data_IF_027704961272
#
_entry.id   IF_027704961272
#
_cell.length_a   1.000
_cell.length_b   1.000
_cell.length_c   1.000
_cell.angle_alpha   90.00
_cell.angle_beta   90.00
_cell.angle_gamma   90.00
#
_symmetry.space_group_name_H-M   'P 1'
#
loop_
_entity.id
_entity.type
_entity.pdbx_description
1 polymer ?
#
# COMPACT_ATOMS: atom_id res chain seq x y z
N UNK A 1 14.71 -2.94 11.55
CA UNK A 1 13.50 -2.06 12.20
C UNK A 1 12.58 -2.95 12.99
N UNK A 2 11.46 -2.97 14.00
CA UNK A 2 10.87 -3.96 15.22
C UNK A 2 10.25 -5.24 13.78
N UNK A 3 10.79 -6.20 14.05
CA UNK A 3 10.07 -7.27 13.27
C UNK A 3 8.46 -7.36 13.58
N UNK A 4 8.06 -6.99 14.27
CA UNK A 4 6.56 -6.32 14.14
C UNK A 4 5.83 -5.41 13.16
N UNK A 5 6.64 -4.87 12.70
CA UNK A 5 6.19 -3.50 11.45
C UNK A 5 5.80 -4.18 10.51
N UNK A 6 7.37 -5.22 10.27
CA UNK A 6 7.25 -5.82 9.21
C UNK A 6 6.04 -7.19 8.91
N UNK A 7 5.78 -7.78 9.60
CA UNK A 7 4.99 -8.93 10.07
C UNK A 7 3.53 -8.37 9.76
N UNK A 8 3.15 -7.25 10.52
CA UNK A 8 1.97 -6.55 10.46
C UNK A 8 1.21 -6.10 8.86
N UNK A 9 2.68 -5.30 8.43
CA UNK A 9 2.86 -4.90 6.55
C UNK A 9 2.14 -6.40 6.06
N UNK A 10 3.03 -7.56 5.85
CA UNK A 10 2.13 -8.85 5.56
C UNK A 10 1.49 -9.42 5.71
N UNK A 11 0.30 -9.13 7.09
CA UNK A 11 -0.79 -9.02 7.32
C UNK A 11 -1.51 -8.96 6.67
N UNK A 12 -1.15 -7.26 6.17
CA UNK A 12 -1.95 -6.55 5.38
C UNK A 12 -2.43 -7.00 4.35
N UNK A 13 -1.22 -7.29 3.58
CA UNK A 13 -1.11 -7.39 2.61
C UNK A 13 -1.66 -8.66 1.67
N UNK A 14 -1.39 -9.96 2.97
CA UNK A 14 -2.18 -11.23 2.81
C UNK A 14 -3.73 -11.29 3.09
N UNK A 15 -4.39 -10.05 3.61
CA UNK A 15 -5.59 -9.38 3.97
C UNK A 15 -6.27 -9.08 2.58
N UNK A 16 -5.83 -7.99 2.20
CA UNK A 16 -6.17 -7.77 0.68
C UNK A 16 -5.65 -8.60 -0.77
N UNK A 17 -4.86 -8.97 -0.28
CA UNK A 17 -4.57 -10.42 -1.11
C UNK A 17 -5.81 -11.56 -1.11
N UNK A 18 -6.65 -11.31 -1.56
CA UNK A 18 -7.93 -12.86 -1.65
C UNK A 18 -7.41 -14.37 -1.66
N UNK A 19 -6.37 -14.62 -1.86
CA UNK A 19 -5.63 -15.86 -1.28
C UNK A 19 -4.04 -16.19 -2.17
N UNK A 20 -3.97 -15.44 -3.22
CA UNK A 20 -2.60 -15.63 -3.67
C UNK A 20 -1.02 -15.28 -3.14
N UNK A 21 -0.91 -14.36 -2.56
CA UNK A 21 -0.22 -13.76 -2.49
C UNK A 21 0.53 -14.47 -1.41
N UNK A 22 1.65 -15.38 -1.35
CA UNK A 22 2.40 -15.36 -0.42
C UNK A 22 3.82 -15.06 0.04
N UNK A 23 3.93 -13.95 0.57
CA UNK A 23 5.57 -13.31 1.03
C UNK A 23 5.97 -13.79 2.31
N UNK A 24 7.03 -13.30 2.67
CA UNK A 24 7.53 -12.71 3.83
C UNK A 24 8.55 -11.90 3.19
N UNK A 25 9.20 -11.34 4.57
CA UNK A 25 10.07 -10.10 4.60
C UNK A 25 11.47 -9.68 4.01
N UNK A 26 11.52 -11.03 2.88
CA UNK A 26 12.86 -11.15 2.32
C UNK A 26 11.60 -11.52 0.38
N UNK A 27 10.48 -10.96 0.25
CA UNK A 27 10.11 -10.92 -0.84
C UNK A 27 9.90 -9.16 -0.90
N UNK A 28 10.47 -9.53 -2.72
CA UNK A 28 10.85 -8.65 -3.23
C UNK A 28 9.48 -7.62 -3.75
N UNK A 29 9.46 -6.03 -3.40
CA UNK A 29 8.19 -5.45 -4.00
C UNK A 29 7.54 -5.89 -5.55
N UNK A 30 8.34 -6.13 -6.24
CA UNK A 30 8.20 -6.96 -7.65
C UNK A 30 7.37 -8.10 -7.50
N UNK A 31 7.91 -9.08 -6.45
CA UNK A 31 7.44 -10.62 -6.54
C UNK A 31 5.74 -10.50 -6.46
N UNK A 32 5.39 -8.99 -5.27
CA UNK A 32 3.82 -9.10 -4.95
C UNK A 32 2.76 -8.89 -6.47
N UNK A 33 3.29 -8.38 -7.53
CA UNK A 33 2.67 -8.08 -8.34
C UNK A 33 2.42 -8.96 -9.33
N UNK A 34 0.59 -9.23 -9.82
CA UNK A 34 0.39 -10.46 -10.84
C UNK A 34 -1.23 -10.01 -10.71
N UNK A 35 -1.89 -10.91 -11.87
CA UNK A 35 -3.08 -10.72 -11.94
C UNK A 35 -3.93 -10.18 -10.95
N UNK A 36 -4.05 -9.91 -10.06
CA UNK A 36 -4.90 -10.31 -9.03
C UNK A 36 -4.17 -9.32 -7.84
N UNK A 37 -2.81 -8.85 -7.60
CA UNK A 37 -2.34 -8.05 -7.01
C UNK A 37 -1.17 -6.67 -7.39
N UNK A 38 -1.94 -5.50 -7.66
CA UNK A 38 -1.43 -4.57 -8.61
C UNK A 38 -0.43 -3.27 -7.61
N UNK A 39 -0.11 -1.89 -8.34
CA UNK A 39 0.24 -1.45 -7.59
C UNK A 39 -0.80 -0.27 -6.65
N UNK A 40 -1.72 -0.24 -7.11
CA UNK A 40 -2.92 0.29 -6.47
C UNK A 40 -3.07 -0.17 -5.35
N UNK A 41 -3.20 -1.97 -5.44
CA UNK A 41 -3.25 -2.64 -3.55
C UNK A 41 -1.99 -2.52 -2.99
N UNK A 42 -0.70 -2.43 -3.55
CA UNK A 42 0.60 -2.36 -2.97
C UNK A 42 0.11 -0.31 -2.16
N UNK A 43 -0.14 0.24 -2.94
CA UNK A 43 -0.32 1.68 -2.25
C UNK A 43 -1.64 1.46 -1.26
N UNK A 44 -3.01 0.74 -1.35
CA UNK A 44 -3.50 0.62 -0.41
C UNK A 44 -3.47 -0.30 0.81
N UNK A 45 -2.45 -0.99 0.49
CA UNK A 45 -1.35 -1.96 1.67
C UNK A 45 -1.03 -1.20 2.73
N UNK A 46 -0.56 -0.39 1.93
CA UNK A 46 0.94 1.09 3.02
C UNK A 46 -0.50 2.17 3.16
N UNK A 47 -1.32 2.28 2.94
CA UNK A 47 -2.56 3.71 3.46
C UNK A 47 -2.98 2.50 4.48
N UNK A 48 -3.42 1.17 4.07
CA UNK A 48 -3.84 0.57 5.74
C UNK A 48 -2.82 0.40 7.03
N UNK A 49 -1.94 0.37 6.54
CA UNK A 49 -0.54 0.23 7.68
C UNK A 49 -0.13 1.68 8.51
N UNK A 50 -0.47 2.62 7.59
CA UNK A 50 -0.15 3.73 8.26
C UNK A 50 -1.33 4.21 9.41
N UNK A 51 -2.96 3.78 9.21
CA UNK A 51 -3.93 3.80 9.59
C UNK A 51 -4.00 3.28 10.84
N UNK A 52 -3.49 2.10 10.64
CA UNK A 52 -3.85 0.98 11.92
C UNK A 52 -2.27 1.45 12.93
N UNK A 53 -1.11 1.52 12.41
CA UNK A 53 -0.06 2.06 13.38
C UNK A 53 -0.12 3.54 13.83
N UNK A 54 -0.50 4.58 13.20
CA UNK A 54 -0.34 5.83 13.51
C UNK A 54 0.95 6.08 12.90
N UNK A 55 1.58 5.44 12.18
CA UNK A 55 2.73 5.96 11.48
C UNK A 55 3.05 6.21 10.36
N UNK A 56 3.58 6.69 9.79
CA UNK A 56 4.35 7.41 8.44
C UNK A 56 5.11 6.78 7.37
N UNK A 57 5.11 6.46 6.28
CA UNK A 57 5.68 6.27 5.51
C UNK A 57 6.62 7.72 5.06
N UNK A 58 7.87 7.73 5.00
CA UNK A 58 8.65 9.11 4.36
C UNK A 58 8.00 9.95 3.15
N UNK A 59 7.53 11.30 3.46
CA UNK A 59 6.81 11.87 2.66
C UNK A 59 7.37 12.28 1.04
N UNK A 60 8.31 11.94 1.01
CA UNK A 60 9.61 11.47 -0.37
C UNK A 60 9.01 10.11 -0.99
N UNK A 61 8.34 9.44 -0.42
CA UNK A 61 7.92 8.52 -1.04
C UNK A 61 6.53 8.27 -2.24
N UNK A 62 5.88 9.49 -1.94
CA UNK A 62 4.68 9.84 -2.70
C UNK A 62 5.34 10.15 -4.16
N UNK A 63 6.47 10.75 -4.50
CA UNK A 63 6.85 11.06 -5.69
C UNK A 63 7.93 10.25 -6.41
N UNK A 64 8.13 9.15 -5.96
CA UNK A 64 9.07 8.19 -6.23
C UNK A 64 8.10 7.11 -6.82
N UNK A 65 8.58 7.12 -8.09
CA UNK A 65 7.80 5.80 -9.12
C UNK A 65 7.80 4.40 -8.22
N UNK A 66 6.88 3.74 -8.57
CA UNK A 66 7.09 1.90 -7.17
C UNK A 66 8.47 1.51 -8.18
N UNK A 67 8.69 1.29 -9.22
CA UNK A 67 9.32 0.84 -10.12
C UNK A 67 11.00 0.96 -9.83
N UNK A 68 11.10 2.37 -9.14
CA UNK A 68 12.30 2.28 -8.18
C UNK A 68 12.98 1.93 -6.92
N UNK A 69 11.81 1.00 -6.42
CA UNK A 69 11.66 0.41 -5.07
C UNK A 69 11.58 -0.99 -4.99
N UNK A 70 10.80 -1.50 -6.29
CA UNK A 70 10.29 -2.98 -6.62
C UNK A 70 11.31 -3.97 -6.25
N UNK A 71 12.66 -4.05 -6.89
CA UNK A 71 13.58 -4.45 -6.16
C UNK A 71 13.89 -4.40 -4.97
N UNK A 72 13.47 -3.81 -3.72
CA UNK A 72 13.82 -3.80 -2.62
C UNK A 72 12.91 -4.80 -1.89
N UNK A 73 13.07 -5.90 -0.97
CA UNK A 73 12.86 -7.06 -0.25
C UNK A 73 11.79 -5.72 0.74
N UNK A 74 11.06 -6.10 1.19
CA UNK A 74 9.64 -5.75 2.18
C UNK A 74 10.67 -5.81 3.21
N UNK A 75 11.52 -5.72 4.41
CA UNK A 75 12.36 -5.56 4.48
C UNK A 75 12.82 -3.99 4.55
N UNK A 76 13.85 -4.50 3.65
CA UNK A 76 14.72 -3.57 2.62
C UNK A 76 13.51 -1.85 2.86
N UNK A 77 12.52 -2.12 1.97
CA UNK A 77 11.19 -0.73 2.04
C UNK A 77 11.39 0.06 3.35
N UNK A 78 10.95 -1.31 4.37
CA UNK A 78 10.25 -0.81 5.64
C UNK A 78 11.28 -0.06 6.33
N UNK A 79 12.95 -0.44 6.45
CA UNK A 79 13.36 0.03 7.01
C UNK A 79 13.85 1.27 6.17
N UNK A 80 14.03 1.45 5.07
CA UNK A 80 14.40 2.52 4.31
C UNK A 80 13.47 3.46 4.09
N UNK A 81 11.84 3.52 4.38
CA UNK A 81 10.62 4.44 3.77
C UNK A 81 10.01 4.55 5.19
N UNK A 82 10.31 3.43 6.54
CA UNK A 82 9.11 4.16 7.28
C UNK A 82 9.83 4.74 8.75
N UNK A 83 8.95 5.85 9.32
CA UNK A 83 9.42 6.83 9.55
C UNK A 83 8.28 6.63 10.80
N UNK A 84 9.33 6.18 12.34
CA UNK A 84 9.33 5.89 13.11
C UNK A 84 9.12 7.04 14.14
N UNK A 85 9.26 8.14 13.95
CA UNK A 85 9.63 9.39 15.02
C UNK A 85 8.14 9.97 14.16
N UNK A 86 7.73 9.99 13.20
CA UNK A 86 6.50 10.90 12.47
C UNK A 86 4.81 9.87 13.04
N UNK A 87 4.60 10.89 13.83
CA UNK A 87 3.03 10.67 14.19
C UNK A 87 1.96 11.17 13.36
N UNK A 88 1.60 10.23 12.52
CA UNK A 88 0.54 10.63 11.57
C UNK A 88 -0.66 11.15 12.30
N UNK A 89 -0.93 12.76 12.44
CA UNK A 89 -2.40 13.05 13.09
C UNK A 89 -3.47 12.01 12.91
N UNK A 90 -4.35 11.76 13.95
CA UNK A 90 -5.19 10.72 13.66
C UNK A 90 -5.95 12.05 12.66
N UNK A 91 -6.73 13.06 11.79
CA UNK A 91 -7.15 13.13 10.69
C UNK A 91 -6.73 12.70 9.48
N UNK A 92 -5.22 12.71 9.52
CA UNK A 92 -4.30 11.98 8.01
C UNK A 92 -5.33 10.77 7.69
N UNK A 93 -5.28 9.94 8.41
CA UNK A 93 -5.87 8.84 8.19
C UNK A 93 -7.10 8.55 7.47
N UNK A 94 -8.49 9.29 7.88
CA UNK A 94 -9.63 9.96 7.71
C UNK A 94 -9.41 10.56 5.88
N UNK A 95 -8.12 11.30 5.77
CA UNK A 95 -7.82 11.87 4.92
C UNK A 95 -7.76 11.03 3.81
N UNK A 96 -6.82 10.41 4.11
CA UNK A 96 -6.33 9.18 3.35
C UNK A 96 -7.30 8.17 2.72
N UNK A 97 -8.13 7.60 3.32
CA UNK A 97 -9.64 6.88 3.33
C UNK A 97 -10.64 7.55 2.74
N UNK A 98 -10.65 8.97 2.59
CA UNK A 98 -11.71 9.68 1.48
C UNK A 98 -10.66 9.93 0.43
N UNK A 99 -9.58 10.29 0.07
CA UNK A 99 -9.73 10.23 -0.92
C UNK A 99 -8.91 8.60 -1.93
N UNK A 100 -9.20 7.76 -1.12
CA UNK A 100 -9.20 6.55 -1.36
C UNK A 100 -10.85 6.10 -2.02
N UNK A 101 -11.53 6.21 -1.03
CA UNK A 101 -13.43 6.39 -1.49
C UNK A 101 -13.47 7.25 -2.44
N UNK A 102 -12.76 8.44 -3.10
CA UNK A 102 -13.18 9.62 -4.18
C UNK A 102 -12.48 9.15 -5.02
N UNK A 103 -11.22 8.29 -5.09
CA UNK A 103 -10.90 7.41 -6.09
C UNK A 103 -11.11 6.16 -6.78
N UNK A 104 -11.99 5.24 -5.89
CA UNK A 104 -12.71 4.28 -5.87
C UNK A 104 -13.96 4.54 -6.68
N UNK A 105 -14.60 6.04 -5.75
CA UNK A 105 -15.68 6.33 -6.87
C UNK A 105 -15.90 6.73 -8.06
N UNK A 106 -14.43 7.30 -8.61
CA UNK A 106 -14.31 7.10 -10.41
C UNK A 106 -14.15 6.45 -10.74
N UNK A 107 -13.09 5.11 -10.28
CA UNK A 107 -12.98 3.97 -11.19
C UNK A 107 -14.29 3.57 -11.19
N UNK A 108 -14.88 3.28 -10.43
CA UNK A 108 -16.08 2.70 -10.46
C UNK A 108 -16.90 3.05 -11.84
N UNK A 109 -17.05 4.77 -12.06
CA UNK A 109 -17.92 5.59 -12.37
C UNK A 109 -17.42 5.57 -14.11
N UNK A 110 -16.41 5.43 -14.33
CA UNK A 110 -15.65 5.46 -15.34
C UNK A 110 -15.58 3.91 -16.34
N UNK A 111 -16.13 3.27 -15.12
CA UNK A 111 -15.98 1.49 -16.18
C UNK A 111 -17.43 1.67 -16.52
N UNK A 112 -18.67 1.94 -15.54
CA UNK A 112 -20.18 2.25 -15.73
C UNK A 112 -20.07 2.48 -17.69
N UNK A 113 -19.11 4.04 -17.63
CA UNK A 113 -19.64 4.76 -18.72
C UNK A 113 -18.50 4.57 -20.12
N UNK A 114 -17.77 3.46 -19.72
CA UNK A 114 -17.30 2.61 -20.63
C UNK A 114 -18.24 1.73 -20.98
N UNK A 115 -18.94 0.92 -20.36
CA UNK A 115 -19.82 -0.20 -20.26
C UNK A 115 -21.17 0.26 -22.09
N UNK A 116 -21.44 1.50 -21.57
CA UNK A 116 -22.32 1.59 -22.66
C UNK A 116 -21.69 2.26 -23.83
N UNK A 117 -20.55 2.63 -23.99
CA UNK A 117 -19.99 2.58 -25.53
C UNK A 117 -19.94 1.30 -26.70
N UNK A 118 -20.05 -0.11 -26.21
CA UNK A 118 -20.45 -1.12 -26.83
C UNK A 118 -21.80 -1.52 -26.75
#
# INVERSE_FOLDING_TARGET
MSSYYISSLIDIIHYLSDSLVQCDSSTRIAELFGEEFDDVDFEMAMCCFEATHRLAFRQELVNIPIDQYEELSLEEFMETYLDLEEQKDPLFVAQRFRMFEEALTRAIADEQTGADEF
#
